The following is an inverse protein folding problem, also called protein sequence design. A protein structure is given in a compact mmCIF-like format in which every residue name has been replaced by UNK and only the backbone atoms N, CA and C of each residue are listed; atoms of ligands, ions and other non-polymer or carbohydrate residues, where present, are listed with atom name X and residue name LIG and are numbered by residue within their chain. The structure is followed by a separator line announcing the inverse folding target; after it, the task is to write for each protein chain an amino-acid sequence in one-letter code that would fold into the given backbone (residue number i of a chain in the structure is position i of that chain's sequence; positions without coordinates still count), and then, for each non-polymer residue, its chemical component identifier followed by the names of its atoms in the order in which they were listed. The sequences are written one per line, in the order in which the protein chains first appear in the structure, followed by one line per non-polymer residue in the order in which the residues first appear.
data_IF_595293088664
#
_entry.id   IF_595293088664
#
_cell.length_a   1.000
_cell.length_b   1.000
_cell.length_c   1.000
_cell.angle_alpha   90.00
_cell.angle_beta   90.00
_cell.angle_gamma   90.00
#
_symmetry.space_group_name_H-M   'P 1'
#
loop_
_entity.id
_entity.type
_entity.pdbx_description
1 polymer ?
#
# COMPACT_ATOMS: atom_id res chain seq x y z
N UNK A 1 12.17 -12.67 -29.73
CA UNK A 1 12.16 -13.62 -29.15
C UNK A 1 10.73 -12.86 -27.62
N UNK A 2 9.98 -12.81 -27.65
CA UNK A 2 8.85 -12.33 -26.18
C UNK A 2 9.28 -12.87 -25.02
N UNK A 3 9.35 -13.76 -24.98
CA UNK A 3 9.72 -14.72 -23.71
C UNK A 3 11.26 -14.00 -22.82
N UNK A 4 12.14 -14.06 -24.00
CA UNK A 4 13.36 -13.79 -23.61
C UNK A 4 13.48 -11.40 -23.21
N UNK A 5 12.81 -11.37 -23.22
CA UNK A 5 12.46 -9.57 -23.90
C UNK A 5 11.67 -9.75 -22.36
N UNK A 6 11.15 -10.73 -21.98
CA UNK A 6 10.33 -10.71 -20.38
C UNK A 6 11.35 -11.24 -19.88
N UNK A 7 12.16 -11.82 -19.55
CA UNK A 7 13.17 -12.47 -18.40
C UNK A 7 14.00 -11.25 -18.34
N UNK A 8 14.99 -10.37 -19.33
CA UNK A 8 15.41 -9.37 -19.29
C UNK A 8 14.78 -8.21 -18.65
N UNK A 9 13.65 -7.42 -18.83
CA UNK A 9 12.73 -6.60 -17.76
C UNK A 9 12.46 -7.47 -16.39
N UNK A 10 12.39 -8.63 -15.96
CA UNK A 10 12.43 -9.25 -15.31
C UNK A 10 13.50 -8.92 -14.32
N UNK A 11 14.78 -9.16 -14.37
CA UNK A 11 16.27 -8.73 -14.14
C UNK A 11 16.55 -7.62 -13.63
N UNK A 12 16.30 -6.87 -14.54
CA UNK A 12 16.48 -5.50 -14.81
C UNK A 12 15.69 -4.92 -14.07
N UNK A 13 14.26 -5.19 -13.75
CA UNK A 13 13.54 -4.53 -12.64
C UNK A 13 14.17 -4.66 -11.01
N UNK A 14 14.89 -5.50 -11.02
CA UNK A 14 14.95 -6.11 -9.49
C UNK A 14 16.37 -4.97 -9.14
N UNK A 15 15.76 -3.87 -8.08
CA UNK A 15 17.00 -2.88 -7.95
C UNK A 15 18.02 -3.41 -7.37
N UNK A 16 19.40 -3.03 -7.88
CA UNK A 16 20.65 -3.18 -7.30
C UNK A 16 21.51 -3.32 -6.14
N UNK A 17 20.03 -2.51 -5.12
CA UNK A 17 20.44 -1.96 -4.19
C UNK A 17 19.58 -1.77 -3.26
N UNK A 18 19.51 -2.14 -1.96
CA UNK A 18 18.26 -2.05 -0.98
C UNK A 18 18.01 -0.54 -0.30
N UNK A 19 18.61 0.17 -1.40
CA UNK A 19 18.52 1.72 -1.15
C UNK A 19 17.21 2.30 -1.22
N UNK A 20 16.38 1.70 -2.10
CA UNK A 20 14.99 1.93 -2.78
C UNK A 20 13.98 1.83 -1.45
N UNK A 21 14.32 0.75 -0.80
CA UNK A 21 13.08 0.10 0.46
C UNK A 21 14.04 0.91 1.18
N UNK A 22 15.21 1.26 1.51
CA UNK A 22 15.55 1.90 3.00
C UNK A 22 14.84 3.40 2.85
N UNK A 23 15.00 4.30 1.88
CA UNK A 23 14.65 5.09 1.40
C UNK A 23 12.85 5.48 1.54
N UNK A 24 12.39 4.35 0.86
CA UNK A 24 10.51 4.07 1.09
C UNK A 24 10.65 3.96 3.02
N UNK A 25 11.16 3.19 3.55
CA UNK A 25 11.31 2.95 4.97
C UNK A 25 11.59 4.63 5.47
N UNK A 26 12.79 5.00 5.70
CA UNK A 26 12.69 6.46 5.86
C UNK A 26 11.66 7.54 5.76
N UNK A 27 11.26 7.90 4.58
CA UNK A 27 10.16 8.25 4.23
C UNK A 27 9.27 7.78 5.17
N UNK A 28 8.80 6.46 5.25
CA UNK A 28 7.63 6.23 5.43
C UNK A 28 7.67 6.06 6.85
N UNK A 29 9.14 6.25 7.53
CA UNK A 29 9.03 6.39 8.88
C UNK A 29 8.28 7.63 9.47
N UNK A 30 7.99 8.74 8.96
CA UNK A 30 7.23 9.79 8.82
C UNK A 30 5.74 9.42 9.29
N UNK A 31 4.80 8.28 8.70
CA UNK A 31 3.88 7.38 9.17
C UNK A 31 3.88 6.56 10.28
N UNK A 32 5.13 6.00 10.45
CA UNK A 32 4.94 4.79 11.55
C UNK A 32 5.79 5.32 12.58
N UNK A 33 6.33 6.82 12.60
CA UNK A 33 6.57 7.10 14.36
C UNK A 33 4.93 7.29 15.14
N UNK A 34 5.47 6.98 16.08
CA UNK A 34 4.44 6.39 17.18
C UNK A 34 3.78 7.92 17.84
N UNK A 35 3.63 8.67 16.89
CA UNK A 35 3.03 10.19 17.44
C UNK A 35 1.95 10.27 17.14
N UNK A 36 0.85 9.55 15.60
CA UNK A 36 -0.08 9.75 15.50
C UNK A 36 -1.33 9.00 14.56
N UNK A 37 -0.96 7.74 15.06
CA UNK A 37 -1.53 6.71 14.33
C UNK A 37 -1.63 5.49 14.84
N UNK A 38 -2.93 4.94 15.57
CA UNK A 38 -3.17 3.18 15.44
C UNK A 38 -3.58 2.65 14.64
N UNK A 39 -2.36 3.24 13.32
CA UNK A 39 -3.17 2.46 11.90
C UNK A 39 -2.57 1.02 11.75
N UNK A 40 -3.47 -0.10 11.57
CA UNK A 40 -3.21 -1.03 11.53
C UNK A 40 -2.22 -1.60 10.02
N UNK A 41 -1.20 -2.62 9.88
CA UNK A 41 -0.41 -2.73 9.66
C UNK A 41 -1.07 -2.83 7.49
N UNK A 42 -2.22 -3.49 7.70
CA UNK A 42 -3.11 -2.82 6.77
C UNK A 42 -3.49 -1.54 5.98
N UNK A 43 -3.51 -1.05 6.99
CA UNK A 43 -4.04 0.52 6.84
C UNK A 43 -3.08 1.78 6.32
N UNK A 44 -1.66 1.24 6.84
CA UNK A 44 -0.20 1.43 6.58
C UNK A 44 0.06 0.83 5.22
N UNK A 45 -0.15 0.44 4.82
CA UNK A 45 0.13 -0.99 3.63
C UNK A 45 -0.98 -0.34 2.90
N UNK A 46 -1.46 0.06 2.53
CA UNK A 46 -2.88 0.47 1.86
C UNK A 46 -2.56 1.73 1.62
N UNK A 47 -2.06 3.07 2.36
CA UNK A 47 -1.61 4.78 2.15
C UNK A 47 -0.23 4.57 1.59
N UNK A 48 0.73 3.44 1.70
CA UNK A 48 2.12 3.27 0.68
C UNK A 48 1.57 2.92 -0.73
N UNK A 49 0.39 2.26 -0.79
CA UNK A 49 0.08 1.82 -2.42
C UNK A 49 -0.69 3.14 -2.72
N UNK A 50 -1.00 3.78 -1.73
CA UNK A 50 -1.99 5.22 -2.28
C UNK A 50 -0.92 6.40 -2.91
N UNK A 51 -0.14 6.20 -2.34
CA UNK A 51 1.14 7.11 -2.30
C UNK A 51 1.78 6.71 -3.59
N UNK A 52 2.10 5.67 -4.35
CA UNK A 52 2.73 5.11 -5.18
C UNK A 52 1.82 5.44 -6.15
N UNK A 53 0.48 4.96 -6.45
CA UNK A 53 -0.39 5.16 -7.28
C UNK A 53 -0.70 6.87 -7.38
N UNK A 54 -0.65 7.18 -6.44
CA UNK A 54 -1.05 8.84 -7.04
C UNK A 54 0.63 9.30 -7.91
N UNK A 55 1.45 9.07 -7.44
CA UNK A 55 2.63 9.48 -8.21
C UNK A 55 2.71 8.94 -9.64
N UNK A 56 2.72 7.75 -9.94
CA UNK A 56 2.09 7.03 -10.86
C UNK A 56 0.92 7.61 -11.85
N UNK A 57 -0.11 8.76 -11.00
CA UNK A 57 -0.83 9.46 -11.87
C UNK A 57 -2.16 8.12 -12.13
N UNK A 58 -2.03 7.13 -11.40
CA UNK A 58 -2.67 6.14 -11.76
C UNK A 58 -4.41 6.36 -10.72
N UNK A 59 -4.43 7.58 -9.32
CA UNK A 59 -5.45 7.59 -9.34
C UNK A 59 -5.75 9.02 -8.81
N UNK A 60 -6.78 9.98 -9.42
CA UNK A 60 -6.79 11.57 -9.08
C UNK A 60 -6.64 11.74 -7.68
N UNK A 61 -6.16 12.99 -7.69
CA UNK A 61 -6.17 13.76 -5.78
C UNK A 61 -7.56 13.88 -5.21
N UNK A 62 -8.72 14.00 -6.42
CA UNK A 62 -10.07 14.43 -6.36
C UNK A 62 -10.88 13.25 -5.31
N UNK A 63 -10.26 12.17 -5.73
CA UNK A 63 -10.99 10.84 -5.15
C UNK A 63 -9.97 10.48 -3.78
N UNK A 64 -8.79 11.00 -3.65
CA UNK A 64 -7.96 10.89 -2.59
C UNK A 64 -8.56 11.90 -1.47
N UNK A 65 -9.16 12.96 -1.80
CA UNK A 65 -9.54 14.51 -0.95
C UNK A 65 -11.03 13.98 -0.50
N UNK A 66 -11.94 13.07 -1.42
CA UNK A 66 -13.21 12.35 -1.28
C UNK A 66 -12.96 11.44 0.00
N UNK A 67 -12.06 10.40 -0.55
CA UNK A 67 -11.95 9.48 0.65
C UNK A 67 -11.23 10.26 2.29
N UNK A 68 -10.82 11.27 2.40
CA UNK A 68 -10.54 11.86 3.15
C UNK A 68 -11.29 12.37 4.67
N UNK A 69 -12.28 13.11 3.69
CA UNK A 69 -13.36 13.71 4.32
C UNK A 69 -14.83 12.77 4.82
N UNK A 70 -14.58 11.42 4.07
CA UNK A 70 -15.42 9.97 4.86
C UNK A 70 -14.33 9.86 5.84
N UNK A 71 -15.69 10.45 6.91
CA UNK A 71 -15.40 9.83 8.54
C UNK A 71 -15.38 8.66 8.11
N UNK A 72 -14.52 8.44 9.33
CA UNK A 72 -13.79 6.51 9.60
C UNK A 72 -15.26 6.31 11.01
N UNK A 73 -16.59 6.05 10.11
CA UNK A 73 -17.49 5.72 11.22
C UNK A 73 -16.96 4.36 11.43
N UNK A 74 -16.85 3.83 13.10
CA UNK A 74 -16.38 3.04 13.48
C UNK A 74 -17.73 2.42 13.81
N UNK A 75 -18.76 1.95 12.28
CA UNK A 75 -19.59 0.88 12.44
C UNK A 75 -18.81 -0.39 12.89
N UNK A 76 -18.60 -0.69 13.76
CA UNK A 76 -18.43 -1.95 14.23
C UNK A 76 -19.23 -3.32 13.56
N UNK A 77 -19.17 -3.59 12.33
CA UNK A 77 -19.82 -4.15 11.65
C UNK A 77 -19.59 -5.93 11.92
N UNK A 78 -21.04 -6.42 12.90
CA UNK A 78 -21.01 -7.70 13.60
C UNK A 78 -20.40 -8.76 12.38
N UNK A 79 -19.75 -8.97 11.90
CA UNK A 79 -19.08 -9.95 10.59
C UNK A 79 -19.08 -11.30 11.31
N UNK A 80 -20.11 -11.64 10.71
CA UNK A 80 -20.25 -13.45 11.00
C UNK A 80 -19.19 -14.06 11.23
N UNK A 81 -19.31 -14.79 12.37
CA UNK A 81 -18.31 -15.55 12.65
C UNK A 81 -17.41 -16.30 11.69
N UNK A 82 -16.46 -16.27 11.02
CA UNK A 82 -15.78 -16.62 10.20
C UNK A 82 -15.26 -16.08 8.48
N UNK A 83 -15.71 -14.91 8.82
CA UNK A 83 -15.40 -13.93 7.33
C UNK A 83 -13.75 -14.03 7.18
N UNK A 84 -12.94 -14.18 8.23
CA UNK A 84 -11.63 -14.13 7.86
C UNK A 84 -11.03 -15.84 7.25
N UNK A 85 -11.95 -16.65 6.89
CA UNK A 85 -11.24 -18.15 6.45
C UNK A 85 -11.14 -17.97 4.95
N UNK A 86 -9.71 -17.48 4.64
CA UNK A 86 -9.15 -18.00 3.89
C UNK A 86 -9.15 -19.63 3.53
N UNK A 87 -9.77 -20.07 2.33
CA UNK A 87 -9.74 -20.83 2.37
C UNK A 87 -8.31 -21.66 1.44
N UNK A 88 -7.71 -21.97 2.31
CA UNK A 88 -6.68 -23.03 1.90
C UNK A 88 -6.77 -24.22 1.19
N UNK A 89 -6.55 -24.24 -0.29
CA UNK A 89 -6.45 -24.81 -1.41
C UNK A 89 -5.28 -25.28 -1.88
#
# INVERSE_FOLDING_TARGET
YPCLSCMALDYLTIPATSIDIEHLFSCGHLLLSHVHSQLSVQSTHALLCLGIWSELNLVKNTDVNEVSELQDTEEVVDLEDGWDRVADN
#
